data_IF_157257253082
#
_entry.id   IF_157257253082
#
_cell.length_a   1.000
_cell.length_b   1.000
_cell.length_c   1.000
_cell.angle_alpha   90.00
_cell.angle_beta   90.00
_cell.angle_gamma   90.00
#
_symmetry.space_group_name_H-M   'P 1'
#
loop_
_entity.id
_entity.type
_entity.pdbx_description
1 polymer ?
#
# COMPACT_ATOMS: atom_id res chain seq x y z
N UNK A 1 7.45 0.55 2.06
CA UNK A 1 6.36 -0.48 3.11
C UNK A 1 5.63 -1.22 1.94
N UNK A 2 4.89 -2.25 1.98
CA UNK A 2 3.93 -3.00 1.20
C UNK A 2 2.70 -2.24 1.00
N UNK A 3 2.18 -1.52 -0.19
CA UNK A 3 0.71 -1.17 0.20
C UNK A 3 -0.31 -1.68 -0.95
N UNK A 4 -0.70 -2.85 -0.88
CA UNK A 4 -1.93 -3.12 -1.60
C UNK A 4 -3.25 -2.20 -2.34
N UNK A 5 -3.09 -1.09 -1.86
CA UNK A 5 -4.39 0.41 -1.67
C UNK A 5 -3.40 1.33 -3.19
N UNK A 6 -1.87 1.60 -2.86
CA UNK A 6 -1.46 2.44 -3.95
C UNK A 6 -0.91 1.56 -5.38
N UNK A 7 -0.76 2.86 -5.95
CA UNK A 7 -0.17 2.92 -7.41
C UNK A 7 0.46 4.10 -7.67
N UNK A 8 1.55 4.38 -7.64
CA UNK A 8 2.46 2.87 -8.46
C UNK A 8 3.65 2.74 -7.37
N UNK A 9 4.42 2.06 -7.47
CA UNK A 9 5.92 1.85 -6.73
C UNK A 9 6.55 3.20 -6.65
N UNK A 10 6.90 3.51 -5.73
CA UNK A 10 7.81 4.65 -5.02
C UNK A 10 8.66 4.73 -4.59
N UNK A 11 9.94 5.38 -4.84
CA UNK A 11 11.07 5.41 -4.04
C UNK A 11 11.72 6.70 -3.72
N UNK A 12 12.05 7.18 -2.88
CA UNK A 12 12.65 8.21 -2.41
C UNK A 12 13.85 8.87 -3.30
N UNK A 13 14.17 9.71 -3.79
CA UNK A 13 15.37 9.85 -4.72
C UNK A 13 16.54 9.77 -3.95
N UNK A 14 17.33 10.23 -2.86
CA UNK A 14 18.09 10.46 -1.76
C UNK A 14 18.25 8.79 -1.63
N UNK A 15 17.42 7.52 -1.57
CA UNK A 15 17.62 6.01 -2.15
C UNK A 15 18.52 5.09 -3.12
N UNK A 16 18.47 5.91 -4.14
CA UNK A 16 19.08 6.42 -5.72
C UNK A 16 20.32 6.30 -5.43
N UNK A 17 21.01 5.18 -6.12
CA UNK A 17 22.65 5.09 -6.14
C UNK A 17 22.90 6.62 -7.35
N UNK A 18 23.64 7.76 -6.97
CA UNK A 18 24.02 8.94 -8.04
C UNK A 18 24.30 8.05 -9.08
N UNK A 19 24.87 7.18 -9.72
CA UNK A 19 24.95 6.51 -11.30
C UNK A 19 23.77 5.95 -11.92
N UNK A 20 22.90 6.22 -11.20
CA UNK A 20 21.66 5.26 -11.66
C UNK A 20 20.66 6.47 -12.53
N UNK A 21 20.98 6.47 -13.47
CA UNK A 21 19.83 7.29 -14.23
C UNK A 21 18.38 7.45 -14.26
N UNK A 22 17.60 8.21 -13.60
CA UNK A 22 16.31 8.50 -13.76
C UNK A 22 16.24 8.98 -15.70
N UNK A 23 14.78 8.22 -16.00
CA UNK A 23 14.40 8.41 -17.05
C UNK A 23 12.95 9.86 -16.58
N UNK A 24 13.47 10.84 -17.08
CA UNK A 24 12.86 12.32 -16.61
C UNK A 24 11.52 12.41 -18.14
N UNK A 25 11.40 11.22 -19.47
CA UNK A 25 10.51 11.67 -19.77
C UNK A 25 8.92 10.56 -19.53
N UNK A 26 9.57 9.97 -18.37
CA UNK A 26 8.91 9.32 -17.49
C UNK A 26 7.97 9.38 -16.38
N UNK A 27 6.98 10.45 -16.70
CA UNK A 27 6.78 11.17 -15.18
C UNK A 27 5.12 10.64 -15.20
N UNK A 28 4.45 10.28 -13.80
CA UNK A 28 3.43 10.30 -13.43
C UNK A 28 2.83 11.33 -12.27
N UNK A 29 1.79 11.82 -12.24
CA UNK A 29 0.77 12.48 -10.55
C UNK A 29 0.56 11.31 -9.96
N UNK A 30 0.88 11.60 -9.16
CA UNK A 30 0.59 11.14 -7.17
C UNK A 30 -0.49 11.77 -7.03
N UNK A 31 -1.75 11.37 -6.42
CA UNK A 31 -2.70 11.97 -5.89
C UNK A 31 -3.34 11.03 -4.80
N UNK A 32 -4.17 11.35 -4.00
CA UNK A 32 -4.40 10.54 -2.58
C UNK A 32 -4.04 10.35 -1.42
N UNK A 33 -2.73 10.76 -1.49
CA UNK A 33 -1.49 10.83 -0.17
C UNK A 33 -1.33 12.97 0.32
N UNK A 34 -1.67 13.38 -0.61
CA UNK A 34 -1.74 14.66 -0.13
C UNK A 34 -2.98 15.59 -0.71
N UNK A 35 -3.49 16.64 -0.12
CA UNK A 35 -4.09 17.57 -0.65
C UNK A 35 -3.28 18.22 -1.85
N UNK A 36 -3.50 17.60 -2.76
CA UNK A 36 -2.89 18.07 -4.09
C UNK A 36 -2.49 16.84 -4.98
N UNK A 37 -1.36 17.42 -6.40
CA UNK A 37 -0.48 16.45 -6.84
C UNK A 37 0.41 16.26 -6.77
N UNK A 38 1.38 15.32 -6.82
CA UNK A 38 2.37 15.17 -6.27
C UNK A 38 3.29 14.96 -7.75
N UNK A 39 4.26 15.76 -7.90
CA UNK A 39 4.88 14.81 -9.85
C UNK A 39 5.82 14.52 -9.08
N UNK A 40 6.45 12.83 -10.12
CA UNK A 40 7.37 12.16 -10.17
C UNK A 40 8.03 12.82 -10.51
N UNK A 41 9.76 12.73 -9.82
CA UNK A 41 10.79 12.82 -10.60
C UNK A 41 11.25 12.78 -11.58
N UNK A 42 10.58 11.28 -12.53
CA UNK A 42 10.69 10.30 -13.97
C UNK A 42 10.81 8.84 -12.87
N UNK A 43 10.73 7.64 -13.97
CA UNK A 43 10.91 6.19 -13.75
C UNK A 43 12.51 5.81 -13.20
N UNK A 44 12.68 4.45 -13.11
CA UNK A 44 13.43 4.04 -12.94
C UNK A 44 13.17 2.11 -12.74
N UNK A 45 14.06 1.50 -13.15
CA UNK A 45 13.96 0.45 -13.59
C UNK A 45 14.87 -0.69 -12.66
N UNK A 46 14.63 -1.14 -11.57
CA UNK A 46 15.43 -1.90 -10.24
C UNK A 46 15.29 -3.06 -10.19
N UNK A 47 16.83 -4.16 -10.25
CA UNK A 47 16.67 -5.40 -9.74
C UNK A 47 16.28 -5.84 -8.36
N UNK A 48 14.88 -6.22 -8.19
CA UNK A 48 14.77 -6.92 -6.89
C UNK A 48 14.79 -8.55 -6.72
N UNK A 49 15.91 -8.78 -6.35
CA UNK A 49 16.12 -10.63 -6.33
C UNK A 49 16.43 -11.13 -7.82
N UNK A 50 17.12 -10.00 -8.48
CA UNK A 50 17.15 -10.29 -10.04
C UNK A 50 15.93 -10.21 -11.15
N UNK A 51 14.76 -9.39 -10.26
CA UNK A 51 13.61 -9.28 -11.37
C UNK A 51 13.53 -7.76 -11.62
N UNK A 52 13.14 -7.19 -12.81
CA UNK A 52 13.35 -5.88 -13.06
C UNK A 52 11.63 -5.57 -12.65
N UNK A 53 11.95 -4.25 -11.83
CA UNK A 53 10.63 -3.77 -11.21
C UNK A 53 10.53 -2.33 -11.55
N UNK A 54 9.80 -1.80 -12.07
CA UNK A 54 9.97 -0.25 -12.17
C UNK A 54 9.16 0.36 -10.97
N UNK A 55 9.74 1.65 -10.63
CA UNK A 55 9.37 2.45 -9.42
C UNK A 55 9.76 3.82 -10.27
N UNK A 56 8.62 4.46 -10.00
CA UNK A 56 8.90 6.14 -9.69
C UNK A 56 9.21 6.68 -8.58
N UNK A 57 9.88 7.65 -9.23
CA UNK A 57 10.97 8.31 -7.90
C UNK A 57 10.26 9.54 -7.48
N UNK A 58 10.32 9.83 -6.21
CA UNK A 58 9.20 10.76 -5.43
C UNK A 58 11.00 12.04 -4.74
N UNK A 59 10.78 12.96 -4.93
CA UNK A 59 11.24 13.94 -3.86
C UNK A 59 11.48 13.36 -2.17
N UNK A 60 12.26 14.09 -1.59
CA UNK A 60 12.83 13.69 -0.23
C UNK A 60 11.75 13.91 -0.14
N UNK A 61 11.58 14.92 0.28
CA UNK A 61 10.34 15.67 1.04
C UNK A 61 8.84 15.06 1.12
N UNK A 62 8.91 13.96 0.04
CA UNK A 62 7.63 13.25 -0.65
C UNK A 62 7.11 12.43 1.37
N UNK A 63 5.68 12.96 1.59
CA UNK A 63 5.10 12.87 2.51
C UNK A 63 4.37 11.21 3.10
N UNK A 64 5.60 10.40 3.00
CA UNK A 64 5.16 9.06 3.79
C UNK A 64 6.48 9.28 4.48
N UNK A 65 6.41 8.20 5.53
CA UNK A 65 7.14 7.92 6.69
C UNK A 65 8.66 7.20 6.11
N UNK A 66 8.31 5.58 5.13
CA UNK A 66 8.86 5.03 4.60
C UNK A 66 9.64 5.89 3.83
N UNK A 67 10.43 4.76 2.88
CA UNK A 67 11.59 5.72 1.71
C UNK A 67 11.06 5.10 1.03
N UNK A 68 10.08 4.02 0.57
CA UNK A 68 8.70 4.05 -0.70
C UNK A 68 8.05 3.00 -0.30
N UNK A 69 7.14 2.75 -1.39
CA UNK A 69 6.06 1.88 -1.83
C UNK A 69 6.13 1.07 -2.78
N UNK A 70 5.34 -0.24 -2.10
CA UNK A 70 5.51 -1.70 -3.35
C UNK A 70 3.87 -1.68 -3.52
N UNK A 71 3.70 -1.06 -4.99
CA UNK A 71 2.18 -1.13 -5.23
C UNK A 71 1.71 -2.93 -5.46
N UNK A 72 0.13 -3.16 -5.51
CA UNK A 72 -0.77 -3.88 -6.03
C UNK A 72 -0.17 -5.00 -6.91
N UNK A 73 0.29 -4.16 -8.77
CA UNK A 73 1.19 -4.66 -9.23
C UNK A 73 2.61 -5.50 -9.16
N UNK A 74 3.03 -4.85 -7.97
CA UNK A 74 4.62 -5.75 -7.63
C UNK A 74 3.62 -7.06 -6.92
N UNK A 75 2.72 -6.92 -5.81
CA UNK A 75 2.58 -8.07 -5.12
C UNK A 75 1.73 -9.11 -6.65
N UNK A 76 1.20 -8.94 -7.58
CA UNK A 76 0.88 -9.82 -8.76
C UNK A 76 2.33 -10.79 -8.83
N UNK A 77 3.22 -10.53 -8.45
CA UNK A 77 3.98 -11.72 -8.60
C UNK A 77 4.33 -13.03 -7.23
N UNK A 78 2.99 -12.39 -5.86
CA UNK A 78 3.51 -12.95 -4.70
C UNK A 78 2.59 -14.07 -4.69
N UNK A 79 3.39 -15.14 -4.45
CA UNK A 79 2.67 -16.63 -3.88
C UNK A 79 1.98 -16.40 -2.45
N UNK A 80 3.34 -15.70 -1.42
CA UNK A 80 2.12 -15.95 0.07
C UNK A 80 2.60 -14.57 0.61
N UNK A 81 1.98 -14.02 1.35
CA UNK A 81 2.02 -12.51 2.32
C UNK A 81 1.91 -13.57 3.53
N UNK A 82 2.60 -13.45 4.71
CA UNK A 82 2.11 -14.49 6.01
C UNK A 82 2.61 -13.21 7.04
N UNK A 83 1.59 -12.50 7.35
CA UNK A 83 1.73 -11.56 8.18
C UNK A 83 1.65 -12.10 9.92
N UNK A 84 1.83 -13.22 9.93
CA UNK A 84 1.91 -14.53 11.26
C UNK A 84 3.28 -14.87 11.37
N UNK A 85 3.64 -15.41 9.90
CA UNK A 85 5.41 -15.66 10.04
C UNK A 85 6.62 -14.25 9.63
N UNK A 86 5.77 -13.25 9.54
CA UNK A 86 6.33 -11.64 9.15
C UNK A 86 7.35 -12.19 8.24
N UNK A 87 6.56 -12.84 6.59
CA UNK A 87 7.24 -13.53 5.61
C UNK A 87 6.09 -12.70 4.08
N UNK A 88 6.93 -12.37 3.51
CA UNK A 88 6.79 -12.16 1.71
C UNK A 88 7.55 -13.51 0.86
N UNK A 89 6.59 -14.16 0.42
CA UNK A 89 7.46 -14.94 -0.70
C UNK A 89 6.70 -14.03 -1.78
N UNK A 90 8.29 -14.06 -3.32
CA UNK A 90 7.69 -13.41 -3.96
C UNK A 90 8.53 -13.92 -4.94
N UNK A 91 8.07 -14.90 -6.28
CA UNK A 91 8.40 -15.29 -7.65
C UNK A 91 10.14 -16.33 -6.87
N UNK A 92 9.20 -17.16 -5.63
CA UNK A 92 10.46 -18.26 -4.96
C UNK A 92 11.39 -17.48 -3.85
N UNK A 93 11.18 -15.96 -3.73
CA UNK A 93 12.26 -15.54 -2.80
C UNK A 93 11.61 -15.32 -1.42
N UNK A 94 12.19 -15.36 -0.16
CA UNK A 94 11.61 -15.00 0.88
C UNK A 94 12.56 -13.86 1.56
N UNK A 95 11.45 -12.50 1.64
CA UNK A 95 11.85 -11.76 2.72
C UNK A 95 10.93 -11.65 3.82
N UNK A 96 11.57 -11.39 5.34
CA UNK A 96 11.30 -11.28 6.39
C UNK A 96 11.12 -9.59 6.24
N UNK A 97 9.37 -9.53 6.56
CA UNK A 97 9.29 -7.94 7.47
C UNK A 97 9.91 -7.45 8.74
N UNK A 98 10.47 -6.64 8.75
CA UNK A 98 11.02 -5.79 9.81
C UNK A 98 10.00 -5.23 10.57
N UNK A 99 9.80 -5.46 11.84
CA UNK A 99 8.51 -4.91 12.30
C UNK A 99 9.17 -3.65 12.92
N UNK A 100 8.90 -2.66 12.56
CA UNK A 100 8.59 -1.51 13.10
C UNK A 100 7.93 -0.57 13.05
N UNK A 101 6.52 -0.80 13.07
CA UNK A 101 5.39 -0.01 13.23
C UNK A 101 3.70 -0.54 13.27
N UNK A 102 3.83 -1.11 14.56
CA UNK A 102 1.80 -1.32 14.46
C UNK A 102 1.51 -0.24 14.81
N UNK A 103 0.29 0.01 13.96
CA UNK A 103 -0.51 0.92 14.73
C UNK A 103 -1.97 -0.03 15.23
N UNK A 104 -1.84 0.18 16.74
CA UNK A 104 -2.80 -0.59 17.35
C UNK A 104 -4.03 0.63 17.67
N UNK A 105 -4.99 0.12 16.42
CA UNK A 105 -6.46 0.92 17.17
C UNK A 105 -7.28 0.21 18.14
N UNK A 106 -6.80 0.78 19.17
CA UNK A 106 -7.54 0.43 20.37
C UNK A 106 -8.65 0.11 20.57
N UNK A 107 -9.83 -0.67 20.71
CA UNK A 107 -10.79 -1.35 21.05
C UNK A 107 -11.46 0.22 21.09
N UNK A 108 -12.72 0.54 20.71
CA UNK A 108 -13.46 2.02 20.90
C UNK A 108 -12.76 3.36 20.57
N UNK A 109 -12.10 3.18 19.35
CA UNK A 109 -11.70 4.60 18.31
C UNK A 109 -12.60 4.75 17.58
N UNK A 110 -13.45 5.61 17.04
CA UNK A 110 -13.97 6.33 16.07
C UNK A 110 -12.97 6.75 15.12
N UNK A 111 -12.60 6.17 14.04
CA UNK A 111 -12.11 6.65 12.63
C UNK A 111 -12.97 6.87 11.59
N UNK A 112 -12.60 7.71 11.18
CA UNK A 112 -13.95 8.44 9.73
C UNK A 112 -13.41 8.22 8.85
N UNK A 113 -13.08 7.20 8.32
CA UNK A 113 -12.92 6.64 6.84
C UNK A 113 -13.83 6.87 5.55
N UNK A 114 -13.64 7.47 4.51
CA UNK A 114 -14.29 7.46 3.53
C UNK A 114 -13.92 6.76 2.23
N UNK A 115 -14.95 6.04 2.35
CA UNK A 115 -15.29 4.79 1.33
C UNK A 115 -15.89 5.44 0.05
N UNK A 116 -15.22 5.55 -1.13
CA UNK A 116 -16.21 6.43 -2.31
C UNK A 116 -16.58 5.13 -2.90
N UNK A 117 -17.95 5.05 -2.51
CA UNK A 117 -18.74 3.99 -3.73
C UNK A 117 -19.23 4.03 -4.80
N UNK A 118 -18.47 3.98 -5.90
CA UNK A 118 -19.20 3.79 -7.21
C UNK A 118 -20.48 3.15 -7.35
N UNK A 119 -21.84 3.67 -7.11
CA UNK A 119 -23.27 2.93 -7.12
C UNK A 119 -23.46 3.11 -8.37
N UNK A 120 -23.31 2.35 -9.58
CA UNK A 120 -23.77 2.90 -10.85
C UNK A 120 -25.42 2.69 -11.19
N UNK A 121 -26.65 2.20 -10.11
CA UNK A 121 -27.63 2.24 -10.03
C UNK A 121 -27.67 2.91 -8.75
N UNK A 122 -27.96 4.28 -8.66
CA UNK A 122 -28.65 4.86 -7.34
C UNK A 122 -30.03 4.66 -7.52
N UNK A 123 -30.63 4.06 -6.41
CA UNK A 123 -31.81 3.86 -5.47
C UNK A 123 -31.59 5.12 -4.63
N UNK A 124 -32.32 6.02 -4.59
CA UNK A 124 -32.75 6.70 -3.65
C UNK A 124 -33.86 6.15 -2.00
N UNK A 125 -33.16 6.28 -1.46
CA UNK A 125 -33.39 5.70 0.40
C UNK A 125 -33.12 4.51 0.75
N UNK A 126 -32.71 4.56 1.62
CA UNK A 126 -32.08 3.88 3.19
C UNK A 126 -30.60 2.65 2.46
N UNK A 127 -29.64 3.20 3.21
CA UNK A 127 -28.10 2.60 2.95
C UNK A 127 -28.52 1.37 3.78
N UNK A 128 -28.73 0.22 3.23
CA UNK A 128 -28.72 -1.08 4.38
C UNK A 128 -27.61 -1.20 5.22
N UNK A 129 -27.45 -1.43 6.19
CA UNK A 129 -26.31 -1.84 7.42
C UNK A 129 -25.18 -2.81 6.58
N UNK A 130 -24.07 -2.94 6.48
CA UNK A 130 -23.43 -3.65 5.82
C UNK A 130 -22.76 -4.85 6.96
N UNK A 131 -23.82 -6.29 6.56
CA UNK A 131 -23.17 -7.03 7.52
C UNK A 131 -21.71 -7.37 7.21
N UNK A 132 -20.47 -6.80 8.16
CA UNK A 132 -19.92 -7.51 8.52
C UNK A 132 -19.58 -9.03 8.84
N UNK A 133 -19.49 -9.50 8.09
CA UNK A 133 -19.61 -11.37 8.89
C UNK A 133 -18.57 -11.15 10.07
N UNK A 134 -18.42 -11.03 11.30
CA UNK A 134 -17.81 -11.24 12.27
C UNK A 134 -17.55 -12.37 12.98
N UNK A 135 -16.58 -13.16 12.76
CA UNK A 135 -16.68 -14.71 13.25
C UNK A 135 -17.05 -14.72 14.27
N UNK A 136 -18.11 -15.69 14.98
CA UNK A 136 -18.83 -16.01 16.29
C UNK A 136 -17.99 -16.46 17.15
N UNK A 137 -17.77 -15.40 18.09
CA UNK A 137 -17.75 -15.98 19.90
C UNK A 137 -19.17 -16.05 20.44
N UNK A 138 -19.28 -17.58 20.74
CA UNK A 138 -20.30 -18.23 21.52
C UNK A 138 -19.50 -18.13 22.88
N UNK A 139 -20.13 -17.03 23.88
CA UNK A 139 -20.27 -17.43 24.95
C UNK A 139 -21.84 -17.47 25.70
N UNK A 140 -21.36 -18.09 26.72
CA UNK A 140 -22.68 -18.99 27.55
C UNK A 140 -22.38 -18.27 28.25
N UNK A 141 -23.72 -17.78 29.40
CA UNK A 141 -23.80 -17.75 31.08
C UNK A 141 -24.65 -16.44 30.81
N UNK A 142 -25.84 -17.60 31.98
CA UNK A 142 -27.00 -17.43 32.75
C UNK A 142 -26.71 -15.93 33.33
N UNK A 143 -27.99 -15.26 33.93
CA UNK A 143 -28.85 -15.32 35.09
C UNK A 143 -30.17 -14.63 34.49
#
# INVERSE_FOLDING_TARGET
MIDTGASPNVLKHRNLNPEIRINRDDTLFLIGITNGKIDTLGSVELLISGHPVKFYIVPDDFPILQEGLLESAFLRGVSTISLENNLLEWRGNRFSFVTSESLTIPARSRIVSYLRVKNTHLRYGYVPPLSVRGHTHRKCGSF
#
